data_IF_854075269148
#
_entry.id   IF_854075269148
#
_cell.length_a   1.000
_cell.length_b   1.000
_cell.length_c   1.000
_cell.angle_alpha   90.00
_cell.angle_beta   90.00
_cell.angle_gamma   90.00
#
_symmetry.space_group_name_H-M   'P 1'
#
loop_
_entity.id
_entity.type
_entity.pdbx_description
1 polymer ?
#
# COMPACT_ATOMS: atom_id res chain seq x y z
N UNK A 1 35.75 15.24 8.20
CA UNK A 1 34.17 15.81 8.91
C UNK A 1 33.07 15.82 8.21
N UNK A 2 32.12 14.26 8.60
CA UNK A 2 31.15 14.70 8.41
C UNK A 2 30.86 14.16 6.34
N UNK A 3 30.12 13.18 6.19
CA UNK A 3 29.22 12.30 6.32
C UNK A 3 29.22 10.94 6.89
N UNK A 4 29.57 10.29 7.80
CA UNK A 4 29.04 8.90 7.97
C UNK A 4 27.55 8.78 7.16
N UNK A 5 27.56 8.02 6.40
CA UNK A 5 26.22 7.68 5.77
C UNK A 5 25.78 6.36 6.30
N UNK A 6 25.23 6.42 7.48
CA UNK A 6 24.87 5.79 8.61
C UNK A 6 23.59 5.23 7.14
N UNK A 7 23.69 4.47 6.75
CA UNK A 7 22.44 3.38 6.28
C UNK A 7 21.40 3.60 7.15
N UNK A 8 20.62 4.58 6.97
CA UNK A 8 19.19 5.04 7.71
C UNK A 8 18.72 3.59 7.63
N UNK A 9 18.59 2.83 8.88
CA UNK A 9 18.39 1.91 9.79
C UNK A 9 16.61 2.02 9.11
N UNK A 10 15.81 1.16 8.52
CA UNK A 10 14.59 1.26 8.53
C UNK A 10 13.92 2.12 7.41
N UNK A 11 13.74 2.27 6.70
CA UNK A 11 12.51 2.77 5.88
C UNK A 11 10.88 2.69 7.11
N UNK A 12 11.65 3.45 8.31
CA UNK A 12 10.51 3.94 9.39
C UNK A 12 9.24 4.99 8.32
N UNK A 13 7.83 4.15 8.83
CA UNK A 13 7.13 4.55 8.23
C UNK A 13 5.96 5.92 9.20
N UNK A 14 7.06 7.01 8.43
CA UNK A 14 6.35 8.06 9.40
C UNK A 14 4.74 8.47 9.29
N UNK A 15 4.77 9.10 10.43
CA UNK A 15 3.20 9.24 10.57
C UNK A 15 2.63 9.82 9.55
N UNK A 16 3.36 10.92 8.95
CA UNK A 16 2.33 11.52 7.96
C UNK A 16 2.08 10.10 6.24
N UNK A 17 3.25 9.41 6.49
CA UNK A 17 2.97 7.84 5.35
C UNK A 17 2.02 7.36 6.16
N UNK A 18 2.18 6.76 7.70
CA UNK A 18 1.24 6.25 7.90
C UNK A 18 -0.43 6.77 7.71
N UNK A 19 -0.58 8.22 7.64
CA UNK A 19 -1.78 8.62 7.39
C UNK A 19 -2.27 8.79 5.66
N UNK A 20 -1.29 9.05 4.91
CA UNK A 20 -1.54 8.27 3.24
C UNK A 20 -1.48 6.93 3.24
N UNK A 21 -1.34 6.16 4.00
CA UNK A 21 -1.66 4.71 3.81
C UNK A 21 -2.69 4.11 4.30
N UNK A 22 -3.33 4.33 5.41
CA UNK A 22 -4.45 4.55 5.85
C UNK A 22 -5.73 4.90 5.03
N UNK A 23 -5.47 5.95 4.31
CA UNK A 23 -6.39 7.07 3.74
C UNK A 23 -6.32 6.02 2.21
N UNK A 24 -5.45 5.76 1.74
CA UNK A 24 -5.20 4.27 0.45
C UNK A 24 -6.37 3.49 0.93
N UNK A 25 -5.95 2.67 1.78
CA UNK A 25 -6.29 1.57 2.53
C UNK A 25 -7.73 1.57 2.79
N UNK A 26 -8.58 2.55 3.17
CA UNK A 26 -9.61 3.21 4.05
C UNK A 26 -10.65 3.14 2.72
N UNK A 27 -9.71 3.80 1.34
CA UNK A 27 -10.70 4.40 0.21
C UNK A 27 -10.78 3.08 -0.44
N UNK A 28 -9.83 1.79 -0.34
CA UNK A 28 -9.90 0.44 -1.60
C UNK A 28 -10.50 -0.07 -0.50
N UNK A 29 -10.88 0.01 0.57
CA UNK A 29 -11.65 -0.82 1.33
C UNK A 29 -13.46 -0.77 1.17
N UNK A 30 -13.32 0.91 0.75
CA UNK A 30 -14.86 1.30 0.50
C UNK A 30 -15.88 1.15 -0.70
N UNK A 31 -14.43 0.22 -2.01
CA UNK A 31 -14.94 0.49 -2.75
C UNK A 31 -15.72 -1.05 -2.99
N UNK A 32 -14.25 -1.68 -2.18
CA UNK A 32 -14.35 -3.16 -1.87
C UNK A 32 -14.76 -3.81 -0.95
N UNK A 33 -15.82 -3.34 -0.15
CA UNK A 33 -16.56 -3.99 1.25
C UNK A 33 -17.10 -5.24 1.33
N UNK A 34 -17.55 -5.23 0.29
CA UNK A 34 -18.25 -6.59 0.17
C UNK A 34 -18.09 -7.79 -0.62
N UNK A 35 -16.68 -7.51 -1.17
CA UNK A 35 -16.22 -8.55 -2.22
C UNK A 35 -14.94 -9.15 -1.37
N UNK A 36 -14.05 -8.34 -0.52
CA UNK A 36 -12.93 -9.18 -0.09
C UNK A 36 -12.88 -9.54 1.32
N UNK A 37 -12.76 -10.63 1.86
CA UNK A 37 -12.51 -11.19 3.19
C UNK A 37 -11.47 -10.78 3.82
N UNK A 38 -11.31 -10.72 5.02
CA UNK A 38 -10.45 -10.17 6.14
C UNK A 38 -8.99 -10.70 5.62
N UNK A 39 -8.53 -11.48 5.45
CA UNK A 39 -7.67 -12.03 4.21
C UNK A 39 -6.60 -11.64 3.44
N UNK A 40 -7.58 -11.65 2.34
CA UNK A 40 -7.76 -10.51 0.99
C UNK A 40 -7.58 -9.28 1.71
N UNK A 41 -7.69 -8.49 2.61
CA UNK A 41 -7.68 -7.09 3.19
C UNK A 41 -6.53 -6.97 3.82
N UNK A 42 -5.95 -7.82 4.46
CA UNK A 42 -4.69 -7.98 5.15
C UNK A 42 -3.32 -8.02 3.96
N UNK A 43 -3.88 -9.19 2.81
CA UNK A 43 -3.24 -8.96 1.93
C UNK A 43 -2.59 -7.58 0.99
N UNK A 44 -3.57 -6.85 0.86
CA UNK A 44 -3.65 -5.49 0.56
C UNK A 44 -2.97 -5.10 1.29
N UNK A 45 -2.81 -4.81 2.61
CA UNK A 45 -2.30 -3.84 3.31
C UNK A 45 -0.95 -3.93 3.68
N UNK A 46 -0.41 -5.02 3.69
CA UNK A 46 0.65 -5.87 3.47
C UNK A 46 1.62 -5.33 1.67
N UNK A 47 0.47 -5.48 1.10
CA UNK A 47 1.41 -4.92 -0.57
C UNK A 47 1.58 -3.27 -0.82
N UNK A 48 0.09 -2.89 0.19
CA UNK A 48 0.50 -1.34 0.12
C UNK A 48 2.06 -1.01 0.85
N UNK A 49 2.43 -1.59 2.08
CA UNK A 49 3.14 -0.81 2.98
C UNK A 49 4.73 -1.41 1.89
N UNK A 50 4.66 -2.41 1.28
CA UNK A 50 5.75 -3.15 0.38
C UNK A 50 6.33 -2.04 -0.84
N UNK A 51 4.97 -1.68 -1.21
CA UNK A 51 5.04 -0.65 -2.66
C UNK A 51 5.08 0.92 -2.07
N UNK A 52 5.07 1.34 -0.70
CA UNK A 52 5.48 2.59 -0.33
C UNK A 52 6.92 2.37 0.21
N UNK A 53 7.34 1.15 0.56
CA UNK A 53 8.69 1.05 1.06
C UNK A 53 9.78 1.22 -0.01
N UNK A 54 8.83 0.95 -1.33
CA UNK A 54 9.67 0.48 -2.64
C UNK A 54 9.44 1.95 -3.34
N UNK A 55 9.25 2.53 -3.06
CA UNK A 55 9.14 4.26 -3.14
C UNK A 55 8.39 4.63 -3.88
N UNK A 56 6.90 4.08 -3.86
CA UNK A 56 5.73 4.61 -4.20
C UNK A 56 5.48 5.81 -3.21
N UNK A 57 4.64 6.90 -3.59
CA UNK A 57 4.41 8.02 -2.76
C UNK A 57 3.71 8.51 -2.97
N UNK A 58 2.63 8.54 -3.94
CA UNK A 58 1.61 8.89 -4.27
C UNK A 58 0.40 8.02 -4.07
N UNK A 59 -1.09 8.90 -3.65
CA UNK A 59 -2.05 8.07 -3.68
C UNK A 59 -2.60 7.48 -4.57
N UNK A 60 -1.93 7.97 -5.74
CA UNK A 60 -3.23 7.64 -6.96
C UNK A 60 -2.10 6.45 -7.60
N UNK A 61 -0.87 6.39 -7.40
CA UNK A 61 0.08 5.21 -8.02
C UNK A 61 0.41 4.14 -6.71
N UNK A 62 -0.09 4.24 -5.73
CA UNK A 62 -0.41 2.92 -5.01
C UNK A 62 -1.87 2.31 -5.13
N UNK A 63 -2.51 3.50 -5.53
CA UNK A 63 -4.17 2.69 -5.99
C UNK A 63 -3.69 1.60 -7.00
N UNK A 64 -3.37 2.15 -8.26
CA UNK A 64 -3.26 1.92 -9.16
C UNK A 64 -2.49 0.42 -9.52
N UNK A 65 -1.31 0.33 -8.34
CA UNK A 65 -0.53 -0.93 -8.20
C UNK A 65 -1.31 -1.85 -7.36
N UNK A 66 -1.57 -1.89 -6.51
CA UNK A 66 -2.63 -2.58 -5.53
C UNK A 66 -3.81 -3.30 -6.43
N UNK A 67 -4.71 -2.26 -7.24
CA UNK A 67 -5.73 -3.03 -8.03
C UNK A 67 -5.00 -3.57 -9.41
N UNK A 68 -3.98 -3.47 -9.84
CA UNK A 68 -2.96 -4.51 -10.52
C UNK A 68 -2.84 -5.59 -10.01
N UNK A 69 -2.58 -5.68 -8.68
CA UNK A 69 -1.73 -6.94 -7.55
C UNK A 69 -2.86 -7.75 -7.42
N UNK A 70 -4.46 -6.76 -6.98
CA UNK A 70 -5.36 -7.96 -6.77
C UNK A 70 -5.67 -9.31 -8.04
N UNK A 71 -6.21 -9.94 -7.87
CA UNK A 71 -6.83 -11.14 -8.62
C UNK A 71 -7.87 -10.15 -9.48
N UNK A 72 -8.40 -9.23 -10.15
CA UNK A 72 -9.70 -8.96 -10.90
C UNK A 72 -9.86 -11.16 -11.11
N UNK A 73 -11.22 -10.96 -10.57
CA UNK A 73 -11.95 -12.26 -10.95
C UNK A 73 -12.07 -11.96 -12.35
N UNK A 74 -11.10 -12.53 -13.58
CA UNK A 74 -11.33 -12.14 -14.44
C UNK A 74 -12.55 -12.95 -15.10
N UNK A 75 -14.00 -12.30 -15.37
CA UNK A 75 -14.78 -12.47 -15.27
C UNK A 75 -14.99 -13.74 -16.52
N UNK A 76 -15.37 -14.56 -15.85
CA UNK A 76 -16.22 -15.86 -16.58
C UNK A 76 -17.31 -15.09 -17.25
N UNK A 77 -16.69 -15.56 -18.90
CA UNK A 77 -17.15 -15.30 -19.88
C UNK A 77 -16.76 -16.32 -21.28
#
# INVERSE_FOLDING_TARGET
>A
MISGHYFDDEQEIGPQALTLLRKVLADLFRDQADELDADAKLGVAKELVALFKSGFRSEEELKAMVQRSLPLDQGKG
#
